data_IF_514656978693
#
_entry.id   IF_514656978693
#
_cell.length_a   1.000
_cell.length_b   1.000
_cell.length_c   1.000
_cell.angle_alpha   90.00
_cell.angle_beta   90.00
_cell.angle_gamma   90.00
#
_symmetry.space_group_name_H-M   'P 1'
#
loop_
_entity.id
_entity.type
_entity.pdbx_description
1 polymer ?
#
# COMPACT_ATOMS: atom_id res chain seq x y z
N UNK A 1 20.86 -12.92 -16.53
CA UNK A 1 21.45 -11.24 -15.92
C UNK A 1 23.03 -10.56 -16.56
N UNK A 2 23.22 -9.38 -16.17
CA UNK A 2 24.08 -8.55 -17.11
C UNK A 2 25.14 -9.66 -15.91
N UNK A 3 26.14 -10.05 -16.72
CA UNK A 3 26.91 -11.30 -16.06
C UNK A 3 27.65 -10.76 -15.14
N UNK A 4 27.86 -9.34 -14.61
CA UNK A 4 28.41 -8.69 -14.15
C UNK A 4 27.33 -9.27 -12.43
N UNK A 5 26.35 -9.61 -11.98
CA UNK A 5 25.22 -9.54 -11.38
C UNK A 5 25.33 -11.50 -10.65
N UNK A 6 25.36 -11.62 -11.97
CA UNK A 6 25.69 -13.06 -11.80
C UNK A 6 27.30 -13.89 -11.06
N UNK A 7 28.20 -12.88 -11.30
CA UNK A 7 29.36 -13.04 -10.43
C UNK A 7 29.32 -12.70 -9.27
N UNK A 8 28.26 -11.09 -8.99
CA UNK A 8 28.29 -11.02 -7.43
C UNK A 8 27.48 -12.08 -6.27
N UNK A 9 26.30 -12.32 -7.34
CA UNK A 9 25.48 -13.66 -6.56
C UNK A 9 26.26 -14.85 -6.46
N UNK A 10 27.32 -15.59 -7.21
CA UNK A 10 27.72 -16.72 -6.60
C UNK A 10 28.89 -16.11 -5.39
N UNK A 11 29.55 -14.95 -5.28
CA UNK A 11 30.13 -14.56 -4.28
C UNK A 11 29.23 -14.42 -3.13
N UNK A 12 28.00 -14.25 -2.74
CA UNK A 12 27.17 -14.01 -2.27
C UNK A 12 26.81 -12.81 -1.96
N UNK A 13 27.11 -11.81 -3.19
CA UNK A 13 26.31 -10.35 -3.03
C UNK A 13 25.10 -10.14 -3.72
N UNK A 14 24.20 -9.58 -3.29
CA UNK A 14 23.28 -8.90 -3.92
C UNK A 14 22.72 -7.64 -4.08
N UNK A 15 22.04 -7.23 -5.27
CA UNK A 15 21.89 -5.99 -5.55
C UNK A 15 20.02 -5.58 -5.93
N UNK A 16 19.69 -4.74 -5.34
CA UNK A 16 17.66 -4.59 -5.22
C UNK A 16 18.04 -3.16 -5.41
N UNK A 17 17.64 -2.89 -6.32
CA UNK A 17 17.36 -0.99 -6.74
C UNK A 17 15.68 -1.41 -7.56
N UNK A 18 14.82 0.03 -6.96
CA UNK A 18 13.43 0.04 -7.94
C UNK A 18 13.24 -0.37 -9.40
N UNK A 19 14.48 -0.39 -10.15
CA UNK A 19 14.92 -0.42 -11.64
C UNK A 19 14.71 -1.68 -12.32
N UNK A 20 14.98 -2.46 -10.92
CA UNK A 20 14.56 -3.95 -11.06
C UNK A 20 12.86 -4.15 -10.53
N UNK A 21 12.20 -4.01 -12.18
CA UNK A 21 10.66 -4.41 -11.73
C UNK A 21 10.15 -5.97 -11.67
N UNK A 22 9.67 -6.10 -10.62
CA UNK A 22 8.94 -7.50 -10.59
C UNK A 22 8.16 -7.81 -11.95
N UNK A 23 9.02 -8.79 -12.57
CA UNK A 23 8.95 -9.38 -13.93
C UNK A 23 7.07 -10.40 -13.04
N UNK A 24 6.22 -9.84 -13.51
CA UNK A 24 5.06 -10.69 -13.33
C UNK A 24 4.88 -12.00 -13.10
N UNK A 25 4.18 -12.76 -12.24
CA UNK A 25 3.71 -13.50 -11.74
C UNK A 25 3.43 -14.68 -13.29
N UNK A 26 4.79 -14.96 -14.02
CA UNK A 26 4.32 -16.22 -14.93
C UNK A 26 5.41 -17.25 -14.39
N UNK A 27 4.90 -18.55 -14.13
CA UNK A 27 5.57 -19.88 -13.39
C UNK A 27 6.87 -20.45 -15.11
N UNK A 28 6.87 -19.79 -16.23
CA UNK A 28 7.41 -20.43 -17.46
C UNK A 28 8.40 -19.37 -18.31
N UNK A 29 8.61 -18.54 -17.44
CA UNK A 29 9.85 -17.62 -17.97
C UNK A 29 11.52 -17.00 -17.02
N UNK A 30 12.28 -17.29 -17.69
CA UNK A 30 13.87 -17.48 -16.91
C UNK A 30 14.43 -16.26 -16.66
N UNK A 31 13.48 -14.99 -16.46
CA UNK A 31 13.62 -13.69 -15.93
C UNK A 31 12.96 -13.16 -14.98
N UNK A 32 12.55 -13.87 -13.80
CA UNK A 32 12.47 -13.33 -12.39
C UNK A 32 13.34 -12.81 -11.82
N UNK A 33 14.44 -11.72 -12.37
CA UNK A 33 15.11 -11.44 -12.20
C UNK A 33 15.29 -10.68 -10.17
N UNK A 34 14.55 -9.94 -9.78
CA UNK A 34 14.55 -9.65 -9.07
C UNK A 34 14.12 -10.56 -7.48
N UNK A 35 12.65 -11.52 -8.00
CA UNK A 35 12.44 -12.09 -7.12
C UNK A 35 13.70 -13.32 -6.51
N UNK A 36 14.12 -13.65 -7.60
CA UNK A 36 15.59 -14.51 -7.60
C UNK A 36 16.28 -13.95 -6.71
N UNK A 37 16.95 -12.63 -6.15
CA UNK A 37 17.46 -11.99 -5.21
C UNK A 37 17.16 -11.94 -4.03
N UNK A 38 16.04 -11.98 -3.71
CA UNK A 38 14.60 -11.75 -2.80
C UNK A 38 14.83 -13.63 -2.38
N UNK A 39 14.67 -14.20 -3.48
CA UNK A 39 15.15 -16.21 -2.88
C UNK A 39 15.85 -16.51 -2.33
N UNK A 40 16.94 -16.00 -2.82
CA UNK A 40 18.26 -16.73 -2.24
C UNK A 40 18.63 -15.83 -1.18
N UNK A 41 18.51 -14.40 -0.98
CA UNK A 41 18.75 -13.82 0.61
C UNK A 41 17.45 -14.78 1.21
N UNK A 42 16.56 -14.97 0.89
CA UNK A 42 15.52 -15.45 2.10
C UNK A 42 16.59 -16.92 2.01
N UNK A 43 16.49 -17.44 1.33
CA UNK A 43 17.25 -19.62 1.69
C UNK A 43 18.71 -19.18 2.26
N UNK A 44 19.50 -17.68 2.17
CA UNK A 44 20.54 -17.33 3.24
C UNK A 44 21.63 -17.69 1.85
N UNK A 45 21.98 -17.90 1.03
CA UNK A 45 22.56 -17.95 -0.12
C UNK A 45 23.07 -16.35 -0.41
N UNK A 46 22.44 -15.35 -0.44
CA UNK A 46 23.46 -14.05 -0.31
C UNK A 46 23.79 -13.55 1.21
N UNK A 47 24.79 -12.91 1.47
CA UNK A 47 25.32 -12.65 2.51
C UNK A 47 25.16 -11.57 2.93
N UNK A 48 24.77 -10.36 1.64
CA UNK A 48 25.34 -9.30 1.64
C UNK A 48 24.33 -8.42 0.56
N UNK A 49 23.25 -8.09 0.91
CA UNK A 49 22.32 -7.60 0.17
C UNK A 49 22.57 -6.10 0.20
N UNK A 50 22.64 -5.51 -0.83
CA UNK A 50 22.39 -3.85 -1.91
C UNK A 50 21.19 -3.29 -1.60
N UNK A 51 20.25 -2.72 -1.02
CA UNK A 51 19.43 -2.56 -1.42
C UNK A 51 18.29 -0.59 -1.52
N UNK A 52 18.04 -0.49 -2.41
CA UNK A 52 17.38 0.65 -1.94
C UNK A 52 16.09 0.71 -1.16
N UNK A 53 15.66 1.89 -0.77
CA UNK A 53 14.48 2.15 0.23
C UNK A 53 13.20 1.27 -0.07
N UNK A 54 12.82 0.96 -1.61
CA UNK A 54 11.69 -0.14 -1.72
C UNK A 54 11.61 -1.25 -1.18
N UNK A 55 12.95 -1.71 -1.48
CA UNK A 55 13.07 -2.95 -0.94
C UNK A 55 12.54 -3.41 0.97
N UNK A 56 12.59 -2.34 1.75
CA UNK A 56 11.90 -2.27 3.11
C UNK A 56 10.59 -2.26 2.89
N UNK A 57 9.95 -1.74 1.90
CA UNK A 57 8.48 -1.64 1.47
C UNK A 57 7.95 -2.93 1.31
N UNK A 58 7.30 -3.60 1.96
CA UNK A 58 6.31 -4.55 1.20
C UNK A 58 6.46 -6.71 1.14
N UNK A 59 7.86 -6.49 2.09
CA UNK A 59 8.77 -8.02 1.91
C UNK A 59 9.33 -8.44 3.40
N UNK A 60 8.59 -9.79 4.04
CA UNK A 60 8.83 -10.15 4.82
C UNK A 60 10.42 -10.47 4.81
N UNK A 61 11.63 -9.89 4.94
CA UNK A 61 12.57 -10.55 4.82
C UNK A 61 13.70 -9.48 5.77
N UNK A 62 13.82 -11.01 6.95
CA UNK A 62 14.58 -9.52 7.74
C UNK A 62 16.03 -10.54 7.70
N UNK A 63 16.75 -8.91 8.12
CA UNK A 63 18.62 -9.31 8.01
C UNK A 63 19.17 -9.38 9.63
N UNK A 64 19.69 -10.07 9.91
CA UNK A 64 21.05 -9.92 10.88
C UNK A 64 21.24 -8.32 11.56
N UNK A 65 21.57 -7.66 10.12
CA UNK A 65 22.17 -6.33 10.84
C UNK A 65 21.53 -5.60 9.72
N UNK A 66 21.14 -4.27 9.71
CA UNK A 66 21.14 -3.02 8.38
C UNK A 66 22.11 -2.59 8.33
N UNK A 67 22.28 -1.74 7.06
CA UNK A 67 23.95 -0.76 7.08
C UNK A 67 23.47 0.53 6.83
N UNK A 68 22.68 1.40 7.24
CA UNK A 68 22.62 2.54 6.68
C UNK A 68 23.93 3.20 6.06
N UNK A 69 24.11 3.72 4.80
CA UNK A 69 25.18 4.27 3.85
C UNK A 69 25.09 5.63 4.01
N UNK A 70 23.73 6.23 4.13
CA UNK A 70 23.97 7.92 4.18
C UNK A 70 22.58 7.50 5.43
N UNK A 71 22.60 8.92 6.29
CA UNK A 71 21.61 9.07 7.13
C UNK A 71 20.68 10.67 6.69
N UNK A 72 20.90 10.83 5.13
CA UNK A 72 20.05 11.66 4.18
C UNK A 72 20.02 10.92 2.97
N UNK A 73 19.04 11.55 2.65
CA UNK A 73 18.31 11.16 1.09
C UNK A 73 17.87 12.37 -0.13
N UNK A 74 17.80 12.13 -1.05
CA UNK A 74 17.33 13.33 -1.67
C UNK A 74 15.60 12.68 -2.55
N UNK A 75 14.86 13.92 -2.02
CA UNK A 75 13.52 13.50 -2.44
C UNK A 75 13.23 13.77 -3.77
N UNK A 76 14.03 14.06 -4.48
CA UNK A 76 13.81 15.09 -5.95
C UNK A 76 14.36 16.40 -5.78
N UNK A 77 13.59 17.22 -4.87
CA UNK A 77 13.97 18.66 -4.64
C UNK A 77 14.96 18.68 -4.18
N UNK A 78 15.19 18.51 -2.50
CA UNK A 78 16.33 18.52 -1.96
C UNK A 78 16.91 17.26 -1.26
N UNK A 79 18.37 17.59 -0.44
CA UNK A 79 18.49 16.27 0.16
C UNK A 79 18.23 16.50 1.56
N UNK A 80 17.47 15.74 2.28
CA UNK A 80 17.19 15.98 3.61
C UNK A 80 17.21 14.73 4.43
N UNK A 81 17.03 15.09 5.63
CA UNK A 81 17.38 13.63 6.44
C UNK A 81 15.96 12.70 5.98
N UNK A 82 16.22 11.21 6.85
CA UNK A 82 15.22 9.76 6.44
C UNK A 82 14.52 10.46 7.76
N UNK A 83 13.14 10.42 6.87
CA UNK A 83 11.93 10.66 8.02
C UNK A 83 11.83 9.62 8.84
N UNK A 84 11.46 9.92 10.35
CA UNK A 84 11.02 8.68 11.00
C UNK A 84 10.80 7.08 10.59
N UNK A 85 9.72 7.44 10.06
CA UNK A 85 8.75 6.50 9.30
C UNK A 85 9.77 5.39 8.44
N UNK A 86 10.64 6.28 7.48
CA UNK A 86 11.40 5.75 6.82
C UNK A 86 12.88 4.66 7.45
N UNK A 87 13.21 6.15 8.34
CA UNK A 87 13.82 5.05 9.09
C UNK A 87 13.69 3.70 10.10
N UNK A 88 12.34 3.73 10.87
CA UNK A 88 11.91 2.69 11.43
C UNK A 88 11.53 1.56 10.59
N UNK A 89 11.15 1.76 9.23
CA UNK A 89 11.11 0.68 8.18
C UNK A 89 11.56 0.21 7.81
N UNK A 90 13.27 0.54 7.73
CA UNK A 90 14.74 -0.22 7.16
C UNK A 90 14.98 -0.46 8.29
N UNK A 91 15.47 0.29 9.23
CA UNK A 91 15.67 -0.13 10.68
C UNK A 91 15.88 -1.53 11.50
N UNK A 92 13.92 -1.77 11.27
CA UNK A 92 12.91 -2.49 11.71
C UNK A 92 13.64 -4.12 11.15
N UNK A 93 13.84 -4.18 10.02
CA UNK A 93 14.45 -5.59 8.96
C UNK A 93 15.59 -6.26 10.20
N UNK A 94 16.17 -5.60 10.63
CA UNK A 94 17.29 -5.90 11.52
C UNK A 94 16.72 -6.89 12.88
N UNK A 95 17.88 -8.40 12.91
CA UNK A 95 17.32 -9.03 13.75
C UNK A 95 16.38 -10.07 13.49
N UNK A 96 17.06 -10.67 13.29
CA UNK A 96 15.77 -12.38 12.54
C UNK A 96 14.84 -13.22 13.59
N UNK A 97 13.79 -12.63 13.85
CA UNK A 97 12.75 -13.60 14.99
C UNK A 97 13.03 -15.20 15.42
N UNK A 98 13.47 -15.27 16.56
CA UNK A 98 13.99 -16.76 16.47
C UNK A 98 15.24 -17.72 16.20
N UNK A 99 16.00 -16.63 15.51
CA UNK A 99 17.53 -16.94 15.11
C UNK A 99 18.49 -15.69 15.94
N UNK A 100 18.86 -14.45 16.29
CA UNK A 100 18.84 -13.56 16.77
C UNK A 100 18.74 -12.98 18.23
N UNK A 101 19.48 -12.78 19.01
CA UNK A 101 19.14 -12.51 20.09
C UNK A 101 19.20 -10.88 20.10
N UNK A 102 19.59 -10.17 19.45
CA UNK A 102 19.32 -9.00 18.68
C UNK A 102 19.91 -8.46 17.14
N UNK A 103 18.83 -7.27 17.50
CA UNK A 103 19.15 -6.89 15.83
C UNK A 103 20.44 -5.85 15.58
N UNK A 104 21.04 -5.88 14.73
CA UNK A 104 21.87 -4.68 14.60
C UNK A 104 22.02 -3.55 13.53
N UNK A 105 22.18 -2.39 14.05
CA UNK A 105 21.60 -1.49 12.66
C UNK A 105 23.06 0.02 12.91
N UNK A 106 23.78 -0.11 12.15
CA UNK A 106 24.31 0.72 12.25
C UNK A 106 24.35 2.17 10.97
N UNK A 107 24.89 2.91 11.19
CA UNK A 107 24.93 3.92 10.06
C UNK A 107 26.30 4.54 9.79
N UNK A 108 26.75 4.57 8.54
CA UNK A 108 27.91 5.09 8.40
C UNK A 108 27.99 6.66 8.14
N UNK A 109 28.82 7.72 9.08
CA UNK A 109 28.88 8.98 9.24
C UNK A 109 30.22 8.78 8.66
N UNK A 110 29.69 9.01 6.74
CA UNK A 110 31.48 10.03 6.36
C UNK A 110 31.94 11.28 6.97
N UNK A 111 32.73 12.49 6.52
CA UNK A 111 33.23 13.48 6.93
C UNK A 111 31.74 14.13 7.53
N UNK A 112 30.34 14.66 7.45
CA UNK A 112 29.65 14.76 7.59
C UNK A 112 29.06 14.23 8.75
N UNK A 113 29.14 14.73 10.35
CA UNK A 113 28.41 13.67 11.35
C UNK A 113 27.75 14.71 11.53
N UNK A 114 26.19 14.28 11.73
CA UNK A 114 24.78 14.81 11.88
C UNK A 114 25.19 15.36 13.16
N UNK A 115 24.18 16.15 13.59
CA UNK A 115 24.10 16.45 15.18
C UNK A 115 23.05 15.78 15.34
N UNK A 116 23.22 15.60 17.07
CA UNK A 116 22.61 14.50 17.92
C UNK A 116 20.67 14.69 17.28
N UNK A 117 20.50 15.72 17.68
CA UNK A 117 19.20 16.14 17.68
C UNK A 117 18.74 15.53 16.01
N UNK A 118 19.23 15.80 15.24
CA UNK A 118 19.14 15.36 13.72
C UNK A 118 18.68 14.00 13.75
N UNK A 119 19.92 12.87 14.51
CA UNK A 119 19.68 11.46 14.33
C UNK A 119 18.60 10.91 15.50
N UNK A 120 18.40 11.52 16.83
CA UNK A 120 16.98 11.39 17.74
C UNK A 120 16.10 11.62 17.22
N UNK A 121 15.76 13.00 16.81
CA UNK A 121 15.20 12.94 15.65
C UNK A 121 14.29 11.82 14.76
N UNK A 122 14.94 11.64 13.78
CA UNK A 122 14.98 10.82 12.87
C UNK A 122 14.74 9.26 13.59
N UNK A 123 15.09 8.92 14.84
CA UNK A 123 15.00 8.36 15.47
C UNK A 123 13.24 7.74 16.14
N UNK A 124 13.14 8.67 16.93
CA UNK A 124 12.21 8.73 18.22
C UNK A 124 10.71 9.54 17.65
N UNK A 125 10.31 9.94 16.69
CA UNK A 125 9.59 10.86 16.44
C UNK A 125 8.75 10.15 15.62
N UNK A 126 7.31 9.74 16.31
CA UNK A 126 6.02 9.20 16.17
C UNK A 126 5.75 9.42 14.46
N UNK A 127 5.55 8.54 13.38
CA UNK A 127 4.99 8.75 11.96
C UNK A 127 3.25 8.96 12.03
N UNK A 128 3.21 10.19 12.27
CA UNK A 128 2.01 10.97 12.47
C UNK A 128 0.34 10.63 11.33
N UNK A 129 0.97 10.46 10.37
CA UNK A 129 -0.39 10.25 9.06
C UNK A 129 -1.20 9.35 8.90
N UNK A 130 -0.82 8.34 9.42
CA UNK A 130 -1.93 7.22 9.54
C UNK A 130 -3.76 7.72 10.13
N UNK A 131 -2.98 8.22 11.68
CA UNK A 131 -3.90 8.48 12.17
C UNK A 131 -4.88 9.28 11.39
N UNK A 132 -4.39 10.45 10.69
CA UNK A 132 -4.93 11.22 9.98
C UNK A 132 -5.70 10.64 9.33
N UNK A 133 -5.03 9.92 8.21
CA UNK A 133 -5.93 9.01 7.23
C UNK A 133 -6.63 8.48 7.41
N UNK A 134 -7.13 7.23 8.35
CA UNK A 134 -7.81 6.79 9.32
C UNK A 134 -8.93 7.48 9.73
N UNK A 135 -9.15 8.26 9.90
CA UNK A 135 -9.94 9.46 10.90
C UNK A 135 -10.99 10.08 9.64
N UNK A 136 -9.98 10.13 8.57
CA UNK A 136 -10.62 10.61 7.05
C UNK A 136 -11.40 9.29 6.29
N UNK A 137 -10.74 8.86 6.40
CA UNK A 137 -11.81 7.45 6.15
C UNK A 137 -12.78 6.65 6.83
N UNK A 138 -12.51 6.79 8.64
CA UNK A 138 -14.21 6.46 8.93
C UNK A 138 -15.21 8.05 9.05
N UNK A 139 -14.63 9.13 8.84
CA UNK A 139 -15.24 9.97 8.40
C UNK A 139 -16.08 10.26 7.17
N UNK A 140 -15.46 9.65 6.03
CA UNK A 140 -16.06 9.27 4.66
C UNK A 140 -16.97 7.91 5.07
N UNK A 141 -17.03 6.80 5.37
CA UNK A 141 -17.42 5.87 5.52
C UNK A 141 -18.74 6.15 6.48
N UNK A 142 -18.76 7.06 7.65
CA UNK A 142 -19.92 7.33 8.46
C UNK A 142 -20.55 7.94 7.40
N UNK A 143 -20.35 9.28 6.74
CA UNK A 143 -20.97 10.06 5.61
C UNK A 143 -21.79 9.19 4.85
N UNK A 144 -21.04 8.20 4.35
CA UNK A 144 -21.88 6.88 3.28
C UNK A 144 -22.85 5.87 4.00
N UNK A 145 -22.65 5.95 4.73
CA UNK A 145 -23.37 4.78 5.78
C UNK A 145 -24.87 5.84 6.35
N UNK A 146 -24.67 7.21 6.74
CA UNK A 146 -25.87 8.23 6.96
C UNK A 146 -26.42 8.52 5.25
N UNK A 147 -26.01 8.86 4.42
CA UNK A 147 -26.51 8.39 3.04
C UNK A 147 -27.32 7.68 2.49
N UNK A 148 -27.16 6.52 2.81
CA UNK A 148 -27.69 5.26 2.87
C UNK A 148 -29.21 5.07 3.20
N UNK A 149 -28.87 5.31 4.76
CA UNK A 149 -29.80 5.57 5.81
C UNK A 149 -31.13 6.15 5.16
N UNK A 150 -30.84 7.65 4.99
CA UNK A 150 -31.43 8.65 4.55
C UNK A 150 -32.27 8.26 3.31
N UNK A 151 -31.62 8.08 1.97
CA UNK A 151 -32.20 7.07 0.92
C UNK A 151 -32.82 6.11 1.18
N UNK A 152 -32.73 5.19 1.96
CA UNK A 152 -33.35 4.13 2.00
C UNK A 152 -35.00 4.45 3.12
N UNK A 153 -34.87 5.77 4.06
CA UNK A 153 -35.63 6.10 4.60
C UNK A 153 -36.79 6.89 3.61
N UNK A 154 -36.12 8.10 2.54
CA UNK A 154 -36.81 8.33 2.13
C UNK A 154 -37.71 7.66 1.07
N UNK A 155 -36.97 6.24 0.64
CA UNK A 155 -37.51 5.22 -0.54
C UNK A 155 -39.16 4.38 0.36
N UNK A 156 -38.54 4.07 1.71
CA UNK A 156 -40.27 4.00 2.77
C UNK A 156 -40.73 4.58 2.76
N UNK A 157 -40.62 6.13 2.65
CA UNK A 157 -41.76 7.32 2.83
C UNK A 157 -42.37 7.35 1.59
N UNK A 158 -41.63 7.22 0.11
CA UNK A 158 -42.26 7.08 -0.65
C UNK A 158 -43.27 6.21 -1.03
N UNK A 159 -42.75 4.77 -0.82
CA UNK A 159 -43.50 3.28 -0.53
C UNK A 159 -44.99 3.43 0.27
N UNK A 160 -44.55 3.89 1.39
CA UNK A 160 -45.98 4.22 2.38
C UNK A 160 -46.75 5.58 1.68
N UNK A 161 -46.33 6.44 1.03
CA UNK A 161 -47.23 7.70 0.60
C UNK A 161 -48.12 6.78 -0.94
N UNK A 162 -47.57 6.17 -1.74
CA UNK A 162 -48.17 5.33 -2.70
C UNK A 162 -49.21 4.37 -1.95
N UNK A 163 -48.81 3.18 -0.99
CA UNK A 163 -49.82 2.69 -0.76
C UNK A 163 -50.84 3.12 0.41
N UNK A 164 -50.53 4.40 0.95
CA UNK A 164 -51.80 5.08 1.19
C UNK A 164 -52.63 5.71 0.22
N UNK A 165 -52.01 6.13 -0.70
CA UNK A 165 -52.89 6.66 -1.48
C UNK A 165 -53.59 5.55 -2.93
N UNK A 166 -52.96 5.10 -2.97
CA UNK A 166 -53.58 3.42 -3.38
C UNK A 166 -54.55 2.82 -2.52
N UNK A 167 -54.88 2.54 -1.20
CA UNK A 167 -56.05 2.28 0.00
C UNK A 167 -56.92 3.30 -0.27
N UNK A 168 -56.71 4.62 -0.64
CA UNK A 168 -57.55 5.79 0.08
C UNK A 168 -58.61 6.13 -1.81
N UNK A 169 -58.59 5.32 -2.78
CA UNK A 169 -59.09 5.60 -3.79
C UNK A 169 -58.82 6.91 -4.45
N UNK A 170 -57.98 7.59 -3.88
CA UNK A 170 -58.26 9.35 -4.03
C UNK A 170 -56.65 9.58 -5.23
N UNK A 171 -57.63 9.03 -6.48
CA UNK A 171 -56.79 9.16 -7.95
C UNK A 171 -57.80 10.51 -8.51
N UNK A 172 -56.60 11.47 -7.94
CA UNK A 172 -57.08 13.27 -8.55
C UNK A 172 -55.69 13.61 -8.34
N UNK A 173 -54.38 13.54 -8.84
CA UNK A 173 -53.45 13.91 -9.62
C UNK A 173 -52.88 13.69 -10.64
N UNK A 174 -53.01 14.55 -11.85
CA UNK A 174 -52.49 14.29 -13.08
C UNK A 174 -50.92 14.48 -13.44
N UNK A 175 -50.23 13.61 -12.73
CA UNK A 175 -48.64 13.94 -13.04
C UNK A 175 -48.49 13.57 -14.50
N UNK A 176 -48.13 14.05 -15.83
CA UNK A 176 -48.19 14.28 -17.07
C UNK A 176 -46.53 13.81 -16.92
N UNK A 177 -46.35 12.59 -16.84
CA UNK A 177 -44.31 12.13 -17.52
C UNK A 177 -44.73 11.91 -18.98
N UNK A 178 -43.40 12.22 -19.51
CA UNK A 178 -43.20 12.21 -20.89
C UNK A 178 -43.22 10.83 -21.63
N UNK A 179 -44.29 10.50 -22.93
CA UNK A 179 -44.11 9.44 -23.31
C UNK A 179 -43.23 8.06 -23.47
N UNK A 180 -42.99 7.37 -22.92
CA UNK A 180 -42.28 5.89 -22.97
C UNK A 180 -43.59 4.82 -23.81
N UNK A 181 -43.82 5.00 -25.11
CA UNK A 181 -45.01 3.84 -25.77
C UNK A 181 -44.61 2.75 -25.71
N UNK A 182 -44.40 1.45 -24.80
CA UNK A 182 -44.14 0.33 -25.40
C UNK A 182 -44.94 -0.50 -26.01
N UNK A 183 -44.53 -0.83 -27.39
CA UNK A 183 -45.37 -1.51 -27.97
C UNK A 183 -44.86 -2.62 -28.12
N UNK A 184 -45.60 -3.53 -27.48
CA UNK A 184 -45.17 -4.74 -28.17
C UNK A 184 -46.54 -5.34 -28.85
N UNK A 185 -46.05 -6.26 -30.17
CA UNK A 185 -46.91 -6.64 -31.24
C UNK A 185 -47.49 -8.17 -31.03
N UNK A 186 -48.47 -8.34 -30.22
CA UNK A 186 -48.91 -9.92 -30.77
C UNK A 186 -48.21 -11.03 -31.53
N UNK A 187 -48.26 -12.25 -30.87
CA UNK A 187 -48.43 -13.38 -31.23
C UNK A 187 -49.63 -13.94 -30.80
N UNK A 188 -50.53 -14.17 -31.79
CA UNK A 188 -51.46 -15.40 -31.55
C UNK A 188 -51.27 -16.68 -31.46
N UNK A 189 -52.24 -17.86 -30.67
CA UNK A 189 -52.49 -19.05 -30.85
C UNK A 189 -53.79 -19.26 -29.75
N UNK A 190 -54.77 -19.97 -30.53
CA UNK A 190 -55.76 -20.35 -30.05
C UNK A 190 -56.71 -20.73 -29.06
#
# INVERSE_FOLDING_TARGET
>A
MPAEVEELAKKGIGIHHGGLLPVVKEASSVLCRCYAVEIMFSRGLVKILFATETFAMGVNMPARSVIFTSWTKHDGTQRRTLLPSEYTQMAGRAGRRGLDTEGHVYILCGDDLPAQKQITGMMTNKALLLLLLLLLLLLLLLLLLLLFLLLLLLLLLMMMMTNKAYLSGDFGFQARLPQFVYCCSRLQGR
#
